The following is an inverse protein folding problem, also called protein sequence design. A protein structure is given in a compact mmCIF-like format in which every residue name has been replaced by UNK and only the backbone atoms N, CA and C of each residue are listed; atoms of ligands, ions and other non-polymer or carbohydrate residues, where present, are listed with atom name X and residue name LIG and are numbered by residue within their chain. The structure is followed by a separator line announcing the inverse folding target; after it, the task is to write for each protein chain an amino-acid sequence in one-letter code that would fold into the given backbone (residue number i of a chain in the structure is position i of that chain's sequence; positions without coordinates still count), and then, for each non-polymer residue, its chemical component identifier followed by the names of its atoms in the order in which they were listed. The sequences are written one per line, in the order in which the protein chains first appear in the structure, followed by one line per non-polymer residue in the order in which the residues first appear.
data_IF_326859897808
#
_entry.id   IF_326859897808
#
_cell.length_a   1.000
_cell.length_b   1.000
_cell.length_c   1.000
_cell.angle_alpha   90.00
_cell.angle_beta   90.00
_cell.angle_gamma   90.00
#
_symmetry.space_group_name_H-M   'P 1'
#
loop_
_entity.id
_entity.type
_entity.pdbx_description
1 polymer ?
#
# COMPACT_ATOMS: atom_id res chain seq x y z
N UNK A 1 17.47 9.84 29.38
CA UNK A 1 19.28 9.64 30.32
C UNK A 1 18.49 8.70 30.76
N UNK A 2 19.24 7.62 30.95
CA UNK A 2 19.56 6.74 31.82
C UNK A 2 20.73 7.27 32.87
N UNK A 3 20.47 7.44 34.01
CA UNK A 3 21.31 8.16 35.01
C UNK A 3 22.40 6.37 35.31
N UNK A 4 23.83 6.74 35.36
CA UNK A 4 24.31 6.04 35.89
C UNK A 4 24.07 6.36 37.08
N UNK A 5 23.38 5.00 38.15
CA UNK A 5 23.53 4.95 39.25
C UNK A 5 23.88 3.84 39.57
N UNK A 6 24.61 3.02 39.02
CA UNK A 6 25.07 1.51 39.61
C UNK A 6 26.99 1.81 39.70
N UNK A 7 27.38 3.19 40.39
CA UNK A 7 28.32 3.53 41.03
C UNK A 7 27.95 3.25 42.73
N UNK A 8 28.54 2.84 43.88
CA UNK A 8 28.52 3.06 45.22
C UNK A 8 28.76 4.68 45.31
N UNK A 9 28.72 5.16 46.25
CA UNK A 9 28.89 6.37 46.94
C UNK A 9 30.47 6.11 47.52
N UNK A 10 31.38 7.17 47.75
CA UNK A 10 32.63 7.57 48.01
C UNK A 10 32.49 7.11 49.69
N UNK A 11 31.64 7.57 49.79
CA UNK A 11 31.45 6.98 51.90
C UNK A 11 31.48 5.75 51.80
N UNK A 12 30.44 5.27 51.16
CA UNK A 12 30.24 3.46 51.31
C UNK A 12 31.71 2.71 51.12
N UNK A 13 32.35 3.64 49.66
CA UNK A 13 33.62 2.63 49.34
C UNK A 13 34.81 2.49 50.61
N UNK A 14 34.76 4.14 50.92
CA UNK A 14 35.84 4.39 52.03
C UNK A 14 35.55 3.48 53.76
N UNK A 15 34.42 3.30 53.62
CA UNK A 15 33.94 2.32 54.84
C UNK A 15 34.09 0.69 54.85
N UNK A 16 34.69 0.27 54.07
CA UNK A 16 34.50 -1.08 53.27
C UNK A 16 36.44 -1.93 54.18
N UNK A 17 36.14 -2.68 54.05
CA UNK A 17 38.15 -3.50 54.14
C UNK A 17 38.07 -3.51 53.11
N UNK A 18 39.42 -3.40 52.87
CA UNK A 18 40.12 -3.34 51.53
C UNK A 18 39.72 -4.69 50.69
N UNK A 19 39.59 -5.98 51.37
CA UNK A 19 39.19 -7.12 50.62
C UNK A 19 37.78 -7.40 50.38
N UNK A 20 37.13 -6.32 50.70
CA UNK A 20 35.43 -6.10 50.24
C UNK A 20 35.79 -5.36 49.17
N UNK A 21 36.36 -4.02 49.02
CA UNK A 21 36.12 -3.25 47.83
C UNK A 21 36.89 -3.52 46.40
N UNK A 22 38.01 -4.57 46.98
CA UNK A 22 38.30 -5.46 45.34
C UNK A 22 37.64 -6.62 45.01
N UNK A 23 36.42 -7.18 45.92
CA UNK A 23 35.35 -7.69 45.46
C UNK A 23 34.46 -6.88 44.63
N UNK A 24 33.83 -5.93 45.48
CA UNK A 24 32.94 -4.64 45.02
C UNK A 24 33.75 -3.93 43.64
N UNK A 25 34.83 -4.03 43.40
CA UNK A 25 35.65 -2.73 42.47
C UNK A 25 35.73 -4.46 41.02
N UNK A 26 35.81 -5.46 41.32
CA UNK A 26 35.61 -6.63 39.86
C UNK A 26 34.15 -6.92 39.82
N UNK A 27 33.17 -6.79 40.66
CA UNK A 27 31.81 -6.71 40.45
C UNK A 27 31.24 -5.77 39.49
N UNK A 28 31.79 -4.07 40.19
CA UNK A 28 31.72 -2.70 38.97
C UNK A 28 32.19 -3.29 38.03
N UNK A 29 33.43 -4.01 37.58
CA UNK A 29 34.20 -4.08 36.32
C UNK A 29 32.77 -5.02 35.58
N UNK A 30 33.26 -5.99 35.88
CA UNK A 30 31.79 -6.91 35.35
C UNK A 30 30.75 -6.31 34.76
N UNK A 31 29.79 -5.47 35.45
CA UNK A 31 28.47 -5.01 34.80
C UNK A 31 28.92 -3.98 33.78
N UNK A 32 29.58 -3.00 33.91
CA UNK A 32 30.07 -2.15 32.99
C UNK A 32 30.51 -2.46 32.27
N UNK A 33 31.27 -3.74 31.71
CA UNK A 33 31.04 -4.18 30.84
C UNK A 33 30.41 -4.75 30.51
N UNK A 34 29.05 -5.84 30.90
CA UNK A 34 28.24 -6.21 30.19
C UNK A 34 27.22 -5.05 29.86
N UNK A 35 27.13 -4.03 30.36
CA UNK A 35 26.09 -3.13 30.23
C UNK A 35 26.67 -2.16 29.06
N UNK A 36 28.08 -2.31 28.36
CA UNK A 36 28.71 -1.40 27.47
C UNK A 36 27.97 -2.79 26.12
N UNK A 37 28.48 -3.96 26.34
CA UNK A 37 28.19 -4.97 25.25
C UNK A 37 26.52 -5.16 24.85
N UNK A 38 25.60 -5.08 25.91
CA UNK A 38 23.94 -4.67 26.18
C UNK A 38 24.09 -3.40 25.01
N UNK A 39 24.72 -2.52 25.36
CA UNK A 39 24.29 -1.23 24.75
C UNK A 39 24.74 -1.67 23.04
N UNK A 40 25.70 -2.03 23.15
CA UNK A 40 26.29 -2.11 21.37
C UNK A 40 25.24 -3.02 20.76
N UNK A 41 24.72 -4.08 21.27
CA UNK A 41 23.87 -5.06 20.90
C UNK A 41 22.47 -4.25 20.60
N UNK A 42 21.67 -3.45 21.92
CA UNK A 42 20.68 -2.59 21.54
C UNK A 42 20.95 -1.42 20.21
N UNK A 43 21.93 -0.83 20.06
CA UNK A 43 22.37 -0.21 18.96
C UNK A 43 21.92 -0.55 17.55
N UNK A 44 22.48 -1.88 17.82
CA UNK A 44 22.73 -2.65 16.62
C UNK A 44 21.43 -3.33 15.90
N UNK A 45 20.47 -3.82 17.04
CA UNK A 45 19.16 -4.06 16.82
C UNK A 45 18.08 -3.17 16.31
N UNK A 46 18.27 -1.82 17.27
CA UNK A 46 17.61 -0.74 16.91
C UNK A 46 17.78 0.35 15.19
N UNK A 47 19.02 -0.44 14.78
CA UNK A 47 19.54 -0.05 13.12
C UNK A 47 18.78 -1.04 12.07
N UNK A 48 18.75 -2.12 12.84
CA UNK A 48 17.90 -2.96 11.80
C UNK A 48 16.62 -2.72 12.22
N UNK A 49 15.92 -2.62 13.09
CA UNK A 49 14.80 -2.44 13.01
C UNK A 49 14.27 -0.84 12.15
N UNK A 50 14.86 -0.35 12.15
CA UNK A 50 14.56 1.22 11.81
C UNK A 50 14.69 0.88 9.91
N UNK A 51 15.86 -0.11 9.60
CA UNK A 51 15.56 -0.39 8.13
C UNK A 51 14.71 -1.55 7.77
N UNK A 52 14.45 -2.60 8.82
CA UNK A 52 12.95 -2.86 8.36
C UNK A 52 11.75 -2.11 7.97
N UNK A 53 11.82 -1.53 8.70
CA UNK A 53 10.29 -0.38 9.37
C UNK A 53 10.42 0.47 7.97
N UNK A 54 11.35 1.11 7.10
CA UNK A 54 11.53 1.46 5.85
C UNK A 54 11.62 0.53 4.89
N UNK A 55 11.91 -0.70 5.04
CA UNK A 55 11.34 -1.43 3.38
C UNK A 55 9.95 -1.80 4.28
N UNK A 56 9.77 -1.94 4.65
CA UNK A 56 7.76 -2.59 5.11
C UNK A 56 7.04 -1.07 4.49
N UNK A 57 7.56 0.08 4.78
CA UNK A 57 6.73 1.14 4.28
C UNK A 57 7.25 1.25 2.91
N UNK A 58 8.09 0.95 2.47
CA UNK A 58 8.52 0.85 0.82
C UNK A 58 7.29 0.65 0.25
N UNK A 59 7.13 -0.66 0.58
CA UNK A 59 6.53 -2.22 -0.18
C UNK A 59 4.93 -1.62 0.20
N UNK A 60 4.58 -1.51 1.19
CA UNK A 60 3.33 -0.63 1.74
C UNK A 60 2.56 0.31 0.48
N UNK A 61 3.79 1.40 0.69
CA UNK A 61 3.52 2.71 -0.53
C UNK A 61 3.31 1.25 -2.39
N UNK A 62 4.20 0.43 -2.34
CA UNK A 62 4.51 -0.34 -4.11
C UNK A 62 2.97 -0.55 -3.83
N UNK A 63 2.27 -1.35 -3.14
CA UNK A 63 1.35 -2.34 -3.01
C UNK A 63 0.16 -1.50 -3.16
N UNK A 64 -0.02 -0.39 -2.77
CA UNK A 64 -1.00 0.79 -2.44
C UNK A 64 -1.36 1.23 -4.09
N UNK A 65 -0.06 1.78 -4.58
CA UNK A 65 -0.06 2.58 -5.52
C UNK A 65 -0.28 1.09 -6.77
N UNK A 66 0.02 -0.13 -7.07
CA UNK A 66 -0.40 -1.17 -7.40
C UNK A 66 -1.85 -1.60 -7.42
N UNK A 67 -2.46 -1.46 -6.27
CA UNK A 67 -3.82 -1.28 -5.82
C UNK A 67 -4.85 -0.29 -6.63
N UNK A 68 -4.29 1.18 -6.22
CA UNK A 68 -5.17 2.19 -7.14
C UNK A 68 -4.80 2.19 -8.68
N UNK A 69 -3.28 2.09 -9.47
CA UNK A 69 -3.51 1.63 -10.68
C UNK A 69 -4.63 0.39 -11.20
N UNK A 70 -4.84 -0.42 -10.58
CA UNK A 70 -5.32 -1.50 -10.84
C UNK A 70 -7.14 -1.22 -11.20
N UNK A 71 -7.12 -0.80 -9.99
CA UNK A 71 -8.40 -0.04 -9.85
C UNK A 71 -8.75 0.83 -10.68
N UNK A 72 -8.33 2.18 -11.31
CA UNK A 72 -8.51 3.18 -12.50
C UNK A 72 -8.72 2.44 -13.49
N UNK A 73 -7.74 1.05 -13.93
CA UNK A 73 -7.49 0.56 -14.70
C UNK A 73 -9.12 0.13 -15.06
N UNK A 74 -9.66 -0.96 -14.00
CA UNK A 74 -10.81 -1.83 -13.92
C UNK A 74 -12.07 -0.85 -14.30
N UNK A 75 -12.31 0.09 -13.43
CA UNK A 75 -13.39 1.53 -13.52
C UNK A 75 -12.97 1.84 -14.73
N UNK A 76 -12.05 2.12 -15.74
CA UNK A 76 -11.88 2.49 -17.25
C UNK A 76 -12.65 1.52 -17.85
N UNK A 77 -12.54 0.47 -17.84
CA UNK A 77 -12.77 -0.69 -18.88
C UNK A 77 -14.22 -1.27 -18.57
N UNK A 78 -14.77 -0.93 -17.10
CA UNK A 78 -16.10 -1.44 -16.81
C UNK A 78 -16.89 -0.13 -17.42
N UNK A 79 -16.62 1.39 -17.28
CA UNK A 79 -17.23 2.45 -18.39
C UNK A 79 -16.86 2.34 -19.92
N UNK A 80 -16.16 1.76 -20.65
CA UNK A 80 -16.28 1.38 -21.78
C UNK A 80 -17.18 0.26 -22.37
N UNK A 81 -17.05 -0.91 -21.10
CA UNK A 81 -17.67 -1.44 -21.57
C UNK A 81 -19.22 -1.37 -21.62
N UNK A 82 -19.69 -0.93 -20.54
CA UNK A 82 -21.05 -0.07 -20.22
C UNK A 82 -21.79 0.87 -21.31
N UNK A 83 -20.33 1.52 -21.97
CA UNK A 83 -21.04 2.22 -22.92
C UNK A 83 -21.30 1.67 -24.56
N UNK A 84 -20.61 0.65 -24.44
CA UNK A 84 -21.30 -0.24 -25.76
C UNK A 84 -22.05 -1.06 -25.52
N UNK A 85 -22.55 -1.66 -23.86
CA UNK A 85 -23.99 -1.96 -23.64
C UNK A 85 -24.90 -1.22 -24.16
N UNK A 86 -24.54 0.06 -23.53
CA UNK A 86 -25.78 0.89 -23.50
C UNK A 86 -26.05 1.44 -25.60
N UNK A 87 -25.03 1.59 -26.01
CA UNK A 87 -25.09 1.68 -27.43
C UNK A 87 -25.58 0.32 -27.89
N UNK A 88 -25.78 -0.85 -27.59
CA UNK A 88 -26.11 -2.06 -27.98
C UNK A 88 -27.64 -1.91 -28.11
N UNK A 89 -28.06 -1.65 -26.44
CA UNK A 89 -29.51 -1.70 -25.93
C UNK A 89 -30.54 -0.50 -26.62
N UNK A 90 -29.44 0.20 -26.81
CA UNK A 90 -30.73 1.40 -27.90
C UNK A 90 -30.95 0.96 -29.06
N UNK A 91 -29.82 0.40 -30.04
CA UNK A 91 -29.65 -0.63 -31.38
C UNK A 91 -31.16 -1.07 -31.34
N UNK A 92 -31.18 -2.10 -30.25
CA UNK A 92 -31.97 -3.09 -29.68
C UNK A 92 -33.66 -2.30 -29.73
N UNK A 93 -33.82 -1.45 -28.96
CA UNK A 93 -34.81 -0.67 -28.84
C UNK A 93 -35.19 -0.13 -30.05
N UNK A 94 -34.50 0.39 -31.02
CA UNK A 94 -34.79 0.73 -32.09
C UNK A 94 -35.36 0.02 -32.90
N UNK A 95 -34.87 -1.37 -33.15
CA UNK A 95 -35.26 -2.90 -33.88
C UNK A 95 -36.67 -3.10 -33.46
N UNK A 96 -36.69 -3.07 -32.17
CA UNK A 96 -37.93 -3.63 -31.43
C UNK A 96 -39.62 -2.22 -31.77
N UNK A 97 -38.93 -1.13 -31.75
CA UNK A 97 -40.10 -0.06 -31.67
C UNK A 97 -40.73 -0.13 -33.09
N UNK A 98 -39.75 -0.75 -34.21
CA UNK A 98 -40.02 -0.76 -35.47
C UNK A 98 -41.14 -2.01 -36.03
N UNK A 99 -41.46 -3.12 -35.13
CA UNK A 99 -42.08 -3.93 -34.99
C UNK A 99 -41.06 -5.45 -35.96
N UNK A 100 -41.91 -6.90 -36.16
CA UNK A 100 -40.89 -7.66 -36.90
C UNK A 100 -41.47 -7.26 -37.93
N UNK A 101 -40.24 -7.37 -39.09
CA UNK A 101 -40.20 -7.44 -40.82
C UNK A 101 -40.33 -8.59 -41.02
N UNK A 102 -41.50 -9.23 -41.81
CA UNK A 102 -41.76 -9.80 -42.33
C UNK A 102 -41.22 -10.53 -43.58
N UNK A 103 -40.62 -9.44 -44.07
CA UNK A 103 -39.54 -10.04 -45.33
C UNK A 103 -38.16 -9.65 -45.13
N UNK A 104 -37.04 -10.03 -45.95
CA UNK A 104 -35.96 -9.20 -45.98
C UNK A 104 -36.13 -7.99 -46.75
N UNK A 105 -37.08 -8.39 -47.95
CA UNK A 105 -37.13 -6.72 -48.72
C UNK A 105 -37.74 -5.74 -47.28
N UNK A 106 -38.74 -5.97 -46.83
CA UNK A 106 -38.96 -5.08 -46.31
C UNK A 106 -37.66 -4.21 -45.44
N UNK A 107 -36.83 -4.86 -44.68
CA UNK A 107 -35.71 -4.22 -44.13
C UNK A 107 -34.81 -3.54 -44.81
N UNK A 108 -34.54 -4.35 -46.22
CA UNK A 108 -33.51 -3.60 -46.91
C UNK A 108 -33.62 -2.04 -47.64
N UNK A 109 -35.34 -2.28 -47.50
CA UNK A 109 -35.86 -0.52 -48.17
C UNK A 109 -35.48 0.31 -46.59
N UNK A 110 -36.07 -0.08 -45.62
CA UNK A 110 -35.55 0.72 -45.03
C UNK A 110 -34.56 1.44 -43.86
N UNK A 111 -33.71 0.47 -44.58
CA UNK A 111 -32.35 0.87 -43.96
C UNK A 111 -31.39 1.51 -44.96
N UNK A 112 -32.39 1.42 -46.24
CA UNK A 112 -31.89 2.39 -47.23
C UNK A 112 -32.60 3.47 -46.76
N UNK A 113 -34.16 4.02 -46.33
CA UNK A 113 -34.50 4.86 -46.13
C UNK A 113 -33.80 5.60 -44.99
N UNK A 114 -33.03 4.38 -43.84
CA UNK A 114 -32.57 5.15 -43.05
C UNK A 114 -30.94 5.69 -43.30
N UNK A 115 -30.37 5.69 -44.41
CA UNK A 115 -29.21 6.14 -44.71
C UNK A 115 -29.70 7.32 -45.56
N UNK A 116 -30.52 7.14 -46.47
CA UNK A 116 -30.77 8.51 -47.00
C UNK A 116 -31.55 9.67 -46.50
N UNK A 117 -32.04 9.51 -44.94
CA UNK A 117 -32.74 10.41 -44.41
C UNK A 117 -31.35 11.08 -43.57
N UNK A 118 -30.51 10.03 -43.20
CA UNK A 118 -29.48 10.69 -42.27
C UNK A 118 -28.47 11.29 -43.17
N UNK A 119 -27.90 11.07 -44.48
CA UNK A 119 -27.96 12.04 -45.36
C UNK A 119 -28.04 13.53 -45.83
N UNK A 120 -29.55 13.46 -45.60
CA UNK A 120 -30.19 14.90 -46.14
C UNK A 120 -30.33 15.58 -44.90
N UNK A 121 -29.95 15.27 -43.29
CA UNK A 121 -29.87 15.99 -42.32
C UNK A 121 -28.24 16.63 -41.80
N UNK A 122 -27.50 16.40 -43.02
CA UNK A 122 -25.54 16.95 -42.67
C UNK A 122 -25.87 18.37 -43.61
N UNK A 123 -26.39 18.64 -44.46
CA UNK A 123 -26.51 19.97 -44.97
C UNK A 123 -27.41 21.09 -44.09
#
# INVERSE_FOLDING_TARGET
MIADTDDPAQDVLDAMSDAEYDREMRRLRKLRHEKAEAQVTFTVLQDKLRTYRKRAEKHLASVALGAANFLARQEKAQQERNGEIAKLEKRIADFECKGPWTTFEEFTESEKKRRDCASSSAE
#
